data_IF_434990424286
#
_entry.id   IF_434990424286
#
_cell.length_a   1.000
_cell.length_b   1.000
_cell.length_c   1.000
_cell.angle_alpha   90.00
_cell.angle_beta   90.00
_cell.angle_gamma   90.00
#
_symmetry.space_group_name_H-M   'P 1'
#
loop_
_entity.id
_entity.type
_entity.pdbx_description
1 polymer ?
#
# COMPACT_ATOMS: atom_id res chain seq x y z
N UNK A 1 -1.92 -12.14 -3.54
CA UNK A 1 -1.21 -11.07 -3.92
C UNK A 1 -1.84 -10.05 -3.01
N UNK A 2 -0.90 -8.77 -2.76
CA UNK A 2 -1.84 -7.23 -2.12
C UNK A 2 -1.00 -6.64 -2.84
N UNK A 3 -2.41 -5.45 -3.04
CA UNK A 3 -2.71 -4.49 -3.78
C UNK A 3 -2.55 -3.38 -3.23
N UNK A 4 -1.18 -2.50 -3.57
CA UNK A 4 -1.55 -1.33 -3.11
C UNK A 4 -2.22 0.13 -3.68
N UNK A 5 -2.53 1.00 -3.45
CA UNK A 5 -3.64 2.18 -4.12
C UNK A 5 -2.97 3.20 -4.08
N UNK A 6 -2.29 4.04 -5.22
CA UNK A 6 -1.88 5.49 -4.04
C UNK A 6 -3.18 6.66 -4.99
N UNK A 7 -2.82 7.43 -4.21
CA UNK A 7 -3.66 8.90 -4.18
C UNK A 7 -4.26 9.05 -5.56
N UNK A 8 -2.86 9.02 -6.09
CA UNK A 8 -2.59 9.27 -7.90
C UNK A 8 -4.05 8.33 -8.84
N UNK A 9 -4.19 7.51 -8.23
CA UNK A 9 -5.12 6.18 -8.71
C UNK A 9 -4.22 5.13 -9.36
N UNK A 10 -3.05 5.23 -9.17
CA UNK A 10 -1.70 3.99 -9.81
C UNK A 10 -2.18 3.43 -8.63
N UNK A 11 -1.41 1.71 -8.59
CA UNK A 11 -1.79 0.63 -8.43
C UNK A 11 -0.84 -0.09 -8.60
N UNK A 12 0.27 -0.95 -7.14
CA UNK A 12 0.89 -1.39 -7.38
C UNK A 12 1.16 -3.03 -6.91
N UNK A 13 1.27 -3.63 -7.05
CA UNK A 13 1.32 -5.28 -7.07
C UNK A 13 2.59 -6.00 -5.75
N UNK A 14 1.99 -6.58 -4.79
CA UNK A 14 3.38 -7.35 -4.24
C UNK A 14 3.16 -8.71 -3.51
N UNK A 15 4.09 -9.30 -3.84
CA UNK A 15 3.90 -11.06 -3.22
C UNK A 15 3.69 -11.04 -1.57
N UNK A 16 4.33 -10.01 -0.84
CA UNK A 16 3.67 -10.07 0.25
C UNK A 16 3.13 -8.97 1.50
N UNK A 17 2.77 -9.12 2.01
CA UNK A 17 2.42 -8.43 2.65
C UNK A 17 3.58 -6.85 3.56
N UNK A 18 4.65 -7.61 3.90
CA UNK A 18 5.84 -7.09 4.59
C UNK A 18 6.47 -6.37 3.07
N UNK A 19 6.01 -6.59 2.26
CA UNK A 19 6.50 -6.21 0.96
C UNK A 19 6.18 -4.81 0.82
N UNK A 20 4.60 -4.72 0.78
CA UNK A 20 3.63 -3.89 1.07
C UNK A 20 3.99 -2.80 1.62
N UNK A 21 4.12 -3.29 3.01
CA UNK A 21 4.31 -2.27 3.99
C UNK A 21 5.55 -1.99 3.93
N UNK A 22 6.29 -2.03 4.12
CA UNK A 22 7.96 -1.59 3.47
C UNK A 22 7.46 -0.63 2.84
N UNK A 23 7.27 -0.88 1.25
CA UNK A 23 7.40 0.22 -0.09
C UNK A 23 6.49 1.22 0.95
N UNK A 24 5.53 1.08 1.41
CA UNK A 24 4.33 2.14 1.94
C UNK A 24 5.08 2.91 2.91
N UNK A 25 6.11 2.26 3.64
CA UNK A 25 6.47 3.16 4.64
C UNK A 25 8.35 3.67 4.04
N UNK A 26 8.47 3.22 3.12
CA UNK A 26 9.81 3.84 2.34
C UNK A 26 9.34 5.04 1.90
N UNK A 27 7.75 5.40 1.37
CA UNK A 27 7.51 6.43 0.66
C UNK A 27 6.61 7.45 1.81
N UNK A 28 7.00 7.21 2.58
CA UNK A 28 6.39 8.18 3.66
C UNK A 28 5.30 7.80 4.54
N UNK A 29 4.71 6.87 3.84
CA UNK A 29 3.13 6.61 4.22
C UNK A 29 2.88 5.63 5.02
N UNK A 30 1.97 4.50 5.01
CA UNK A 30 1.52 3.41 5.99
C UNK A 30 0.14 3.00 4.85
N UNK A 31 -0.35 1.14 4.61
CA UNK A 31 -1.09 1.17 3.86
C UNK A 31 -2.44 1.09 4.92
N UNK A 32 -3.41 1.20 4.39
CA UNK A 32 -4.76 1.02 5.05
C UNK A 32 -5.35 -0.20 4.22
N UNK A 33 -6.02 -1.05 5.26
CA UNK A 33 -6.70 -2.13 4.41
C UNK A 33 -8.13 -1.31 4.44
N UNK A 34 -8.65 -2.10 2.46
CA UNK A 34 -9.59 -1.40 2.14
C UNK A 34 -10.79 -2.78 1.62
N UNK A 35 -10.17 -3.67 1.53
CA UNK A 35 -10.94 -4.76 0.99
C UNK A 35 -9.96 -5.81 0.59
N UNK A 36 -9.91 -6.88 1.44
CA UNK A 36 -9.22 -8.33 1.19
C UNK A 36 -7.79 -8.22 1.00
N UNK A 37 -7.03 -8.28 0.47
CA UNK A 37 -5.75 -8.22 0.18
C UNK A 37 -5.46 -6.87 -0.35
N UNK A 38 -6.35 -5.71 -0.65
CA UNK A 38 -6.13 -4.36 -1.33
C UNK A 38 -6.22 -3.47 0.04
N UNK A 39 -5.29 -2.68 0.16
CA UNK A 39 -4.92 -1.36 0.40
C UNK A 39 -5.04 -0.18 -0.23
N UNK A 40 -4.79 0.97 0.48
CA UNK A 40 -4.94 2.38 0.02
C UNK A 40 -3.29 2.42 0.75
N UNK A 41 -2.93 3.42 0.19
CA UNK A 41 -1.25 3.84 0.48
C UNK A 41 -2.30 5.40 0.67
N UNK A 42 -1.60 5.34 2.23
CA UNK A 42 -2.08 6.57 3.11
C UNK A 42 -0.52 7.40 3.41
N UNK A 43 -0.21 8.59 3.02
CA UNK A 43 0.52 9.28 3.47
C UNK A 43 0.70 9.93 5.29
N UNK A 44 1.96 9.60 6.00
CA UNK A 44 1.75 9.99 7.07
C UNK A 44 2.33 11.68 6.77
N UNK A 45 1.30 12.80 7.42
CA UNK A 45 1.77 14.03 6.76
C UNK A 45 2.05 14.43 8.27
#
# INVERSE_FOLDING_TARGET
>A
MYKLIFPNGSEQTFKSWMELERAAQLLGGRPKQISGTTYAFVPNK
#
